data_IF_892596612619
#
_entry.id   IF_892596612619
#
_cell.length_a   1.000
_cell.length_b   1.000
_cell.length_c   1.000
_cell.angle_alpha   90.00
_cell.angle_beta   90.00
_cell.angle_gamma   90.00
#
_symmetry.space_group_name_H-M   'P 1'
#
loop_
_entity.id
_entity.type
_entity.pdbx_description
1 polymer ?
#
# COMPACT_ATOMS: atom_id res chain seq x y z
N UNK A 1 29.22 -10.80 33.71
CA UNK A 1 30.27 -10.01 33.17
C UNK A 1 30.07 -10.72 32.02
N UNK A 2 29.66 -10.23 30.99
CA UNK A 2 29.31 -8.85 30.62
C UNK A 2 28.41 -9.60 29.01
N UNK A 3 27.04 -9.17 29.39
CA UNK A 3 26.16 -9.16 28.32
C UNK A 3 26.15 -8.00 26.76
N UNK A 4 26.69 -8.15 25.70
CA UNK A 4 27.02 -6.98 24.47
C UNK A 4 25.45 -7.45 23.70
N UNK A 5 24.51 -6.56 24.08
CA UNK A 5 23.31 -6.16 23.03
C UNK A 5 24.29 -5.80 21.55
N UNK A 6 23.43 -5.62 20.84
CA UNK A 6 23.92 -5.48 18.86
C UNK A 6 23.35 -3.77 19.51
N UNK A 7 23.98 -2.74 18.76
CA UNK A 7 24.09 -1.58 18.63
C UNK A 7 23.03 -0.76 17.73
N UNK A 8 21.98 -0.25 17.94
CA UNK A 8 21.21 0.14 17.02
C UNK A 8 22.00 1.76 16.60
N UNK A 9 22.15 2.18 15.44
CA UNK A 9 22.11 3.30 14.56
C UNK A 9 22.34 4.54 15.29
N UNK A 10 23.59 4.97 15.23
CA UNK A 10 23.95 5.81 14.18
C UNK A 10 25.10 6.96 14.96
N UNK A 11 25.67 7.57 13.60
CA UNK A 11 27.09 8.87 14.22
C UNK A 11 27.90 9.15 13.03
N UNK A 12 27.64 8.52 11.67
CA UNK A 12 28.38 9.22 10.47
C UNK A 12 27.50 9.80 9.46
N UNK A 13 26.47 10.55 9.19
CA UNK A 13 25.92 11.27 8.37
C UNK A 13 26.48 12.50 7.36
N UNK A 14 26.73 12.46 6.71
CA UNK A 14 27.26 13.31 5.94
C UNK A 14 25.73 14.03 5.98
N UNK A 15 26.36 15.63 5.56
CA UNK A 15 24.98 16.37 5.50
C UNK A 15 24.16 16.51 4.14
N UNK A 16 22.97 16.23 4.59
CA UNK A 16 22.17 16.20 4.18
C UNK A 16 21.50 17.09 3.28
N UNK A 17 21.62 16.27 2.00
CA UNK A 17 21.21 16.98 0.47
C UNK A 17 19.46 17.20 1.18
N UNK A 18 19.08 18.82 1.05
CA UNK A 18 17.69 18.69 1.14
C UNK A 18 16.48 18.14 0.49
N UNK A 19 15.87 18.30 0.93
CA UNK A 19 14.49 17.95 0.23
C UNK A 19 14.34 19.03 -1.20
N UNK A 20 14.11 17.82 -2.18
CA UNK A 20 13.87 18.61 -3.86
C UNK A 20 12.45 19.39 -4.26
N UNK A 21 11.84 20.12 -3.91
CA UNK A 21 10.95 20.99 -4.69
C UNK A 21 9.93 20.05 -5.73
N UNK A 22 8.68 20.29 -5.86
CA UNK A 22 8.02 19.77 -6.87
C UNK A 22 8.14 20.82 -7.80
N UNK A 23 8.47 19.96 -9.04
CA UNK A 23 8.91 20.68 -10.59
C UNK A 23 7.39 21.21 -10.62
N UNK A 24 7.70 22.53 -11.26
CA UNK A 24 6.43 23.33 -11.51
C UNK A 24 6.29 22.45 -13.48
N UNK A 25 5.09 22.76 -13.78
CA UNK A 25 4.73 22.30 -15.19
C UNK A 25 5.17 23.28 -16.42
N UNK A 26 6.33 23.19 -17.45
CA UNK A 26 6.98 24.02 -18.27
C UNK A 26 5.94 24.03 -19.32
N UNK A 27 5.40 25.77 -18.83
CA UNK A 27 4.38 26.17 -20.22
C UNK A 27 5.30 25.65 -21.83
N UNK A 28 4.70 24.81 -22.36
CA UNK A 28 4.97 24.48 -23.72
C UNK A 28 3.90 24.44 -24.41
N UNK A 29 3.19 25.47 -24.96
CA UNK A 29 2.22 25.89 -25.65
C UNK A 29 1.71 27.02 -26.17
N UNK A 30 1.13 27.45 -27.49
CA UNK A 30 0.83 28.89 -28.17
C UNK A 30 2.31 29.56 -28.55
N UNK A 31 3.02 29.44 -29.45
CA UNK A 31 3.20 30.07 -30.44
C UNK A 31 3.77 29.45 -32.18
N UNK A 32 1.92 29.99 -33.00
CA UNK A 32 2.54 29.55 -34.06
C UNK A 32 0.90 30.02 -34.44
N UNK A 33 0.49 30.75 -34.95
CA UNK A 33 0.15 31.55 -35.94
C UNK A 33 0.48 33.27 -35.72
N UNK A 34 0.81 34.29 -36.81
CA UNK A 34 0.62 35.26 -37.35
C UNK A 34 1.17 36.00 -37.62
N UNK A 35 2.25 36.34 -39.07
CA UNK A 35 2.85 37.06 -39.72
C UNK A 35 2.08 38.01 -40.66
N UNK A 36 2.70 38.96 -40.61
CA UNK A 36 2.67 40.55 -41.72
C UNK A 36 1.23 41.31 -41.30
N UNK A 37 1.15 42.66 -40.63
CA UNK A 37 2.70 43.50 -41.62
C UNK A 37 1.56 44.74 -40.82
N UNK A 38 2.67 45.89 -40.33
CA UNK A 38 2.39 47.19 -39.58
C UNK A 38 2.27 48.14 -41.31
N UNK A 39 1.78 49.56 -41.15
CA UNK A 39 2.71 50.41 -40.52
C UNK A 39 1.54 51.84 -39.33
N UNK A 40 2.30 52.67 -38.52
CA UNK A 40 3.50 53.28 -38.63
C UNK A 40 2.97 54.75 -37.54
N UNK A 41 3.93 54.21 -36.52
CA UNK A 41 4.41 55.74 -36.28
C UNK A 41 3.58 56.95 -35.03
N UNK A 42 3.67 57.63 -34.50
CA UNK A 42 5.18 57.52 -33.44
C UNK A 42 4.87 58.60 -32.33
N UNK A 43 5.85 58.27 -30.85
CA UNK A 43 5.93 59.57 -30.03
C UNK A 43 6.08 59.31 -28.61
N UNK A 44 7.57 59.55 -27.75
CA UNK A 44 8.46 60.56 -27.76
C UNK A 44 9.21 60.21 -26.74
N UNK A 45 10.98 59.97 -27.01
CA UNK A 45 11.91 60.91 -26.01
C UNK A 45 12.10 60.24 -24.70
N UNK A 46 13.43 59.82 -23.92
CA UNK A 46 14.51 60.71 -24.06
C UNK A 46 15.46 59.74 -23.31
N UNK A 47 16.80 59.82 -23.54
CA UNK A 47 18.13 59.34 -23.62
C UNK A 47 18.35 59.81 -21.76
N UNK A 48 19.85 59.37 -21.00
CA UNK A 48 20.71 58.96 -21.33
C UNK A 48 21.44 58.17 -20.17
N UNK A 49 22.69 57.23 -20.42
CA UNK A 49 23.88 57.09 -20.02
C UNK A 49 24.18 57.16 -18.45
N UNK A 50 24.53 56.33 -17.90
CA UNK A 50 26.04 56.11 -17.75
C UNK A 50 26.35 54.82 -16.09
N UNK A 51 26.90 53.74 -16.54
CA UNK A 51 27.48 52.75 -15.28
C UNK A 51 28.46 53.04 -14.72
N UNK A 52 28.94 52.85 -13.78
CA UNK A 52 29.23 51.08 -12.88
C UNK A 52 28.84 50.68 -11.63
N UNK A 53 28.88 49.52 -11.24
CA UNK A 53 29.14 48.48 -9.93
C UNK A 53 28.52 49.08 -8.44
N UNK A 54 28.02 48.33 -7.97
CA UNK A 54 28.05 47.76 -6.99
C UNK A 54 27.22 46.54 -6.83
N UNK A 55 27.79 45.49 -6.15
CA UNK A 55 27.14 44.10 -5.97
C UNK A 55 26.35 44.22 -4.31
N UNK A 56 24.87 43.90 -4.31
CA UNK A 56 24.31 43.48 -3.23
C UNK A 56 23.05 42.62 -3.48
N UNK A 57 22.84 41.56 -3.32
CA UNK A 57 21.84 40.43 -3.50
C UNK A 57 20.78 40.77 -3.45
N UNK A 58 19.90 40.55 -4.59
CA UNK A 58 18.72 40.76 -4.98
C UNK A 58 17.53 39.77 -3.79
N UNK A 59 17.57 39.85 -3.11
CA UNK A 59 16.66 39.01 -1.98
C UNK A 59 14.95 38.89 -2.40
N UNK A 60 14.63 37.48 -2.86
CA UNK A 60 13.47 37.27 -3.54
C UNK A 60 12.93 37.92 -2.06
N UNK A 61 11.92 38.77 -2.35
CA UNK A 61 11.01 39.36 -1.52
C UNK A 61 10.09 38.25 -0.88
N UNK A 62 9.94 37.64 -0.49
CA UNK A 62 8.44 36.29 -0.25
C UNK A 62 7.56 37.35 -0.17
N UNK A 63 6.13 37.02 -1.27
CA UNK A 63 5.18 37.27 -1.47
C UNK A 63 4.17 36.65 -0.31
N UNK A 64 4.50 35.87 0.70
CA UNK A 64 4.06 34.99 1.85
C UNK A 64 3.87 35.43 3.08
N UNK A 65 2.26 36.14 3.68
CA UNK A 65 2.40 36.50 4.84
C UNK A 65 2.48 36.01 6.21
N UNK A 66 3.09 36.23 7.00
CA UNK A 66 3.20 35.09 7.94
C UNK A 66 1.36 35.09 8.77
N UNK A 67 0.89 36.08 8.47
CA UNK A 67 -0.15 36.34 9.11
C UNK A 67 -1.62 35.56 8.04
N UNK A 68 -1.34 34.73 6.77
CA UNK A 68 -2.23 34.26 5.82
C UNK A 68 -3.24 33.73 6.76
N UNK A 69 -4.48 33.43 6.76
CA UNK A 69 -5.25 33.12 7.33
C UNK A 69 -5.44 31.43 6.53
N UNK A 70 -5.67 30.71 7.71
CA UNK A 70 -5.42 29.34 7.49
C UNK A 70 -6.99 28.75 6.31
N UNK A 71 -6.45 27.91 5.51
CA UNK A 71 -7.28 27.73 4.46
C UNK A 71 -8.29 26.42 4.89
N UNK A 72 -9.29 26.68 5.12
CA UNK A 72 -10.32 25.76 5.22
C UNK A 72 -11.84 25.85 4.42
N UNK A 73 -11.51 24.66 3.65
CA UNK A 73 -12.59 23.98 2.72
C UNK A 73 -14.06 24.67 3.26
N UNK A 74 -14.76 24.41 2.01
CA UNK A 74 -16.41 25.31 2.63
C UNK A 74 -17.57 23.90 3.27
N UNK A 75 -16.78 22.42 3.40
CA UNK A 75 -17.40 21.74 4.01
C UNK A 75 -17.20 20.81 5.33
N UNK A 76 -16.25 21.69 6.21
CA UNK A 76 -15.57 21.80 7.31
C UNK A 76 -16.10 22.27 8.19
N UNK A 77 -17.33 21.51 9.09
CA UNK A 77 -17.85 21.77 10.01
C UNK A 77 -17.46 22.18 11.33
N UNK A 78 -16.72 23.10 12.10
CA UNK A 78 -15.93 22.89 13.34
C UNK A 78 -17.13 22.42 14.18
N UNK A 79 -16.87 21.07 15.21
CA UNK A 79 -17.03 20.72 16.19
C UNK A 79 -16.77 21.66 17.36
N UNK A 80 -17.64 22.34 18.28
CA UNK A 80 -17.30 23.44 19.13
C UNK A 80 -16.38 23.02 20.49
N UNK A 81 -15.27 23.44 21.00
CA UNK A 81 -14.77 22.84 21.76
C UNK A 81 -14.91 22.36 23.20
N UNK A 82 -15.00 20.96 23.16
CA UNK A 82 -15.24 20.49 24.39
C UNK A 82 -13.27 20.11 24.95
N UNK A 83 -13.25 20.67 26.24
CA UNK A 83 -11.79 20.69 26.92
C UNK A 83 -12.35 18.68 27.97
N UNK A 84 -11.56 18.34 27.29
CA UNK A 84 -11.15 17.23 28.23
C UNK A 84 -10.34 15.01 27.09
N UNK A 85 -9.98 14.67 28.03
CA UNK A 85 -9.43 13.60 27.96
C UNK A 85 -8.61 12.98 26.63
N UNK A 86 -7.32 12.94 26.67
CA UNK A 86 -6.77 12.01 25.75
C UNK A 86 -6.99 10.69 26.84
N UNK A 87 -7.96 9.62 25.59
CA UNK A 87 -8.20 8.48 26.06
C UNK A 87 -7.17 7.58 26.38
N UNK A 88 -7.13 6.86 27.06
CA UNK A 88 -6.13 5.92 27.21
C UNK A 88 -6.44 4.91 26.32
N UNK A 89 -5.45 4.43 26.17
CA UNK A 89 -5.66 2.86 25.20
C UNK A 89 -6.10 1.81 25.53
N UNK A 90 -6.40 1.68 26.59
CA UNK A 90 -7.64 1.49 27.77
C UNK A 90 -9.01 1.59 27.21
N UNK A 91 -9.27 2.75 27.44
CA UNK A 91 -10.52 3.36 26.77
C UNK A 91 -10.92 2.74 25.43
N UNK A 92 -10.32 2.97 24.69
CA UNK A 92 -10.28 2.85 23.30
C UNK A 92 -10.54 1.20 22.85
N UNK A 93 -10.45 0.02 23.38
CA UNK A 93 -10.33 -1.03 23.71
C UNK A 93 -11.75 -1.18 24.29
N UNK A 94 -11.91 -0.39 25.34
CA UNK A 94 -13.32 -0.42 26.32
C UNK A 94 -14.71 0.18 25.97
N UNK A 95 -14.26 1.07 24.15
CA UNK A 95 -15.20 1.71 23.43
C UNK A 95 -16.29 0.58 22.64
N UNK A 96 -15.16 -0.20 22.39
CA UNK A 96 -15.55 -1.50 21.02
C UNK A 96 -16.42 -2.27 21.86
N UNK A 97 -16.13 -2.41 23.30
CA UNK A 97 -16.85 -4.02 24.01
C UNK A 97 -18.52 -3.30 24.06
N UNK A 98 -18.54 -2.47 24.16
CA UNK A 98 -19.92 -1.34 24.28
C UNK A 98 -20.97 -1.60 22.99
N UNK A 99 -20.35 -1.25 22.35
CA UNK A 99 -20.78 -1.38 20.44
C UNK A 99 -21.62 -2.95 20.11
N UNK A 100 -20.55 -4.06 20.28
CA UNK A 100 -21.27 -5.62 20.09
C UNK A 100 -22.33 -5.44 20.52
N UNK A 101 -23.12 -5.48 21.39
CA UNK A 101 -24.06 -5.99 22.41
C UNK A 101 -25.61 -5.41 21.23
N UNK A 102 -25.89 -5.33 20.36
CA UNK A 102 -26.66 -4.96 19.75
C UNK A 102 -26.55 -4.94 18.08
N UNK A 103 -27.75 -6.19 17.27
CA UNK A 103 -28.23 -6.27 16.12
C UNK A 103 -27.48 -7.10 15.22
N UNK A 104 -27.03 -8.02 15.61
CA UNK A 104 -27.25 -9.31 13.95
C UNK A 104 -28.84 -9.80 13.92
N UNK A 105 -29.03 -9.39 13.17
CA UNK A 105 -30.49 -10.02 12.57
C UNK A 105 -30.29 -11.13 11.47
N UNK A 106 -29.92 -12.01 11.14
CA UNK A 106 -29.87 -12.63 9.93
C UNK A 106 -31.25 -13.78 9.98
N UNK A 107 -32.01 -13.67 8.80
CA UNK A 107 -32.91 -14.64 8.07
C UNK A 107 -32.22 -16.16 8.07
N UNK A 108 -32.72 -16.92 8.26
CA UNK A 108 -32.43 -18.17 8.37
C UNK A 108 -32.40 -18.61 6.72
N UNK A 109 -31.03 -19.33 6.68
CA UNK A 109 -30.78 -20.76 5.13
C UNK A 109 -30.59 -21.51 5.54
N UNK A 110 -31.15 -22.97 5.96
CA UNK A 110 -30.95 -23.85 6.19
C UNK A 110 -29.55 -24.44 5.11
N UNK A 111 -27.97 -24.46 5.76
CA UNK A 111 -27.14 -25.67 5.07
C UNK A 111 -26.30 -25.62 6.60
N UNK A 112 -26.34 -27.01 6.87
CA UNK A 112 -25.33 -27.35 7.69
C UNK A 112 -23.60 -26.72 7.29
N UNK A 113 -23.18 -26.31 7.44
CA UNK A 113 -21.79 -25.58 8.00
C UNK A 113 -21.00 -25.60 9.42
N UNK A 114 -20.73 -26.79 9.96
CA UNK A 114 -20.34 -26.61 11.52
C UNK A 114 -19.74 -25.67 11.72
N UNK A 115 -20.48 -24.68 11.95
CA UNK A 115 -19.92 -23.22 12.67
C UNK A 115 -19.34 -23.85 13.87
N UNK A 116 -17.53 -23.62 13.37
CA UNK A 116 -16.78 -24.04 15.25
C UNK A 116 -17.44 -22.42 16.00
N UNK A 117 -17.66 -22.62 17.37
CA UNK A 117 -18.22 -21.60 18.19
C UNK A 117 -16.57 -21.49 17.96
N UNK A 118 -16.14 -19.87 18.16
CA UNK A 118 -15.12 -19.66 18.13
C UNK A 118 -14.70 -20.02 19.49
N UNK A 119 -13.60 -20.10 20.02
CA UNK A 119 -13.18 -20.36 21.05
C UNK A 119 -12.76 -18.65 21.62
N UNK A 120 -12.83 -18.47 23.21
CA UNK A 120 -12.94 -16.71 23.51
C UNK A 120 -11.37 -16.42 23.07
N UNK A 121 -11.02 -17.40 22.89
CA UNK A 121 -9.16 -16.87 22.86
C UNK A 121 -8.98 -16.53 20.96
N UNK A 122 -9.83 -17.41 20.11
CA UNK A 122 -10.34 -16.86 18.95
C UNK A 122 -10.71 -15.55 18.29
N UNK A 123 -11.86 -15.26 19.28
CA UNK A 123 -12.29 -13.95 19.71
C UNK A 123 -11.38 -12.59 20.18
N UNK A 124 -10.70 -13.23 20.80
CA UNK A 124 -9.55 -11.87 20.93
C UNK A 124 -8.48 -11.83 20.12
N UNK A 125 -8.06 -12.73 19.24
CA UNK A 125 -6.35 -12.81 18.70
C UNK A 125 -7.42 -11.98 17.20
N UNK A 126 -8.62 -12.33 16.96
CA UNK A 126 -9.18 -11.39 15.97
C UNK A 126 -9.37 -10.37 16.06
N UNK A 127 -9.75 -9.77 17.35
CA UNK A 127 -10.48 -8.30 17.65
C UNK A 127 -8.92 -7.88 17.77
N UNK A 128 -7.32 -8.27 18.45
CA UNK A 128 -6.44 -7.70 18.36
C UNK A 128 -5.96 -7.91 16.84
N UNK A 129 -5.76 -8.67 16.06
CA UNK A 129 -5.44 -8.58 14.79
C UNK A 129 -6.16 -7.47 13.75
N UNK A 130 -7.68 -7.42 13.95
CA UNK A 130 -8.42 -6.36 13.47
C UNK A 130 -8.08 -4.77 13.95
N UNK A 131 -7.59 -4.77 15.27
CA UNK A 131 -7.57 -3.22 16.03
C UNK A 131 -6.14 -2.82 15.40
N UNK A 132 -5.09 -4.21 15.13
CA UNK A 132 -3.83 -3.74 14.92
C UNK A 132 -3.47 -3.27 13.49
N UNK A 133 -4.77 -3.99 12.45
CA UNK A 133 -4.53 -3.52 11.16
C UNK A 133 -5.48 -2.68 10.58
N UNK A 134 -6.36 -1.59 11.27
CA UNK A 134 -7.35 -1.01 10.91
C UNK A 134 -6.77 0.69 11.31
N UNK A 135 -5.84 0.50 12.36
CA UNK A 135 -5.10 1.92 12.67
C UNK A 135 -3.79 2.21 12.39
N UNK A 136 -3.58 1.35 11.27
CA UNK A 136 -2.15 1.92 10.68
C UNK A 136 -0.77 3.07 11.47
N UNK A 137 -1.48 3.89 11.56
CA UNK A 137 -0.70 4.95 12.28
C UNK A 137 -0.08 4.75 14.02
N UNK A 138 -0.98 3.49 14.05
CA UNK A 138 -0.76 3.29 15.89
C UNK A 138 0.14 1.70 15.67
N UNK A 139 0.66 1.26 14.23
CA UNK A 139 0.66 -0.21 14.82
C UNK A 139 1.86 -0.63 15.09
N UNK A 140 3.07 0.57 15.46
CA UNK A 140 4.31 0.01 16.35
C UNK A 140 3.77 0.14 17.82
N UNK A 141 3.16 1.28 18.14
CA UNK A 141 2.87 0.94 19.27
C UNK A 141 1.78 0.15 20.29
N UNK A 142 1.10 -0.46 18.95
CA UNK A 142 0.36 -1.69 18.78
C UNK A 142 0.68 -3.10 19.24
N UNK A 143 1.92 -3.26 18.23
CA UNK A 143 2.78 -4.17 17.81
C UNK A 143 3.32 -4.88 18.96
N UNK A 144 3.85 -3.96 20.07
CA UNK A 144 5.14 -4.53 21.46
C UNK A 144 3.75 -5.41 22.02
N UNK A 145 2.49 -4.61 21.80
CA UNK A 145 1.19 -5.01 23.06
C UNK A 145 0.70 -6.92 22.24
N UNK A 146 0.68 -6.41 21.60
CA UNK A 146 -0.08 -7.76 20.40
C UNK A 146 1.57 -9.03 20.52
N UNK A 147 2.83 -8.73 20.87
CA UNK A 147 3.52 -9.75 20.65
C UNK A 147 3.63 -10.21 22.10
N UNK A 148 3.79 -8.86 23.14
CA UNK A 148 3.68 -9.78 24.40
C UNK A 148 2.86 -10.87 24.53
N UNK A 149 1.46 -10.37 23.59
CA UNK A 149 -0.04 -11.30 24.54
C UNK A 149 0.24 -12.68 23.48
N UNK A 150 1.19 -12.78 22.33
CA UNK A 150 1.12 -13.70 21.18
C UNK A 150 2.46 -14.73 21.63
N UNK A 151 3.83 -14.25 22.34
CA UNK A 151 4.81 -14.42 22.87
C UNK A 151 4.73 -15.93 23.58
N UNK A 152 4.02 -15.84 24.70
CA UNK A 152 3.81 -17.40 25.65
C UNK A 152 3.13 -18.73 24.35
N UNK A 153 2.84 -18.33 23.11
CA UNK A 153 1.96 -19.56 22.46
C UNK A 153 3.03 -19.92 21.37
N UNK A 154 4.70 -19.32 21.51
CA UNK A 154 5.20 -19.31 20.19
C UNK A 154 6.16 -20.92 19.92
N UNK A 155 5.70 -21.53 21.45
CA UNK A 155 6.05 -23.25 21.63
C UNK A 155 4.84 -24.19 21.08
N UNK A 156 3.38 -23.46 20.92
CA UNK A 156 2.40 -24.34 20.47
C UNK A 156 2.15 -23.76 19.13
N UNK A 157 2.54 -25.10 18.61
CA UNK A 157 2.46 -25.26 17.01
C UNK A 157 0.70 -25.20 16.65
N UNK A 158 -0.16 -25.26 17.64
CA UNK A 158 -1.83 -25.68 17.34
C UNK A 158 -1.87 -23.95 17.58
N UNK A 159 -1.88 -23.20 17.90
CA UNK A 159 -2.13 -21.71 18.47
C UNK A 159 -1.54 -21.46 16.97
N UNK A 160 -0.69 -21.14 16.93
CA UNK A 160 0.58 -20.17 15.62
C UNK A 160 -0.58 -20.71 14.41
N UNK A 161 -0.78 -22.21 14.65
CA UNK A 161 -1.26 -22.47 13.21
C UNK A 161 -2.65 -21.56 12.93
N UNK A 162 -3.62 -21.52 14.11
CA UNK A 162 -4.81 -21.35 13.99
C UNK A 162 -4.52 -19.68 13.83
N UNK A 163 -3.49 -18.65 14.46
CA UNK A 163 -2.97 -17.44 14.41
C UNK A 163 -3.14 -17.06 12.96
N UNK A 164 -2.45 -17.82 11.94
CA UNK A 164 -2.02 -17.93 10.66
C UNK A 164 -3.41 -17.51 9.85
N UNK A 165 -3.96 -18.86 10.12
CA UNK A 165 -5.52 -18.39 9.30
C UNK A 165 -6.41 -17.86 9.85
N UNK A 166 -6.44 -17.59 10.98
CA UNK A 166 -7.29 -16.18 11.61
C UNK A 166 -6.93 -14.96 10.58
N UNK A 167 -5.68 -14.85 10.72
CA UNK A 167 -4.85 -13.77 10.14
C UNK A 167 -5.14 -13.40 8.50
N UNK A 168 -4.98 -14.54 7.87
CA UNK A 168 -5.61 -15.13 6.08
C UNK A 168 -7.09 -14.52 6.45
N UNK A 169 -7.63 -15.29 7.34
CA UNK A 169 -9.26 -14.85 7.48
C UNK A 169 -9.81 -13.94 7.25
N UNK A 170 -9.35 -13.18 8.34
CA UNK A 170 -9.51 -11.44 8.54
C UNK A 170 -9.42 -10.76 7.02
N UNK A 171 -7.94 -11.17 6.71
CA UNK A 171 -7.77 -10.09 5.80
C UNK A 171 -8.78 -10.13 4.15
N UNK A 172 -9.00 -11.61 3.70
CA UNK A 172 -10.06 -11.77 2.67
C UNK A 172 -11.35 -11.24 3.29
N UNK A 173 -11.76 -10.98 4.34
CA UNK A 173 -13.09 -10.92 4.52
C UNK A 173 -13.01 -9.10 4.97
N UNK A 174 -12.29 -8.20 5.23
CA UNK A 174 -11.90 -6.87 5.11
C UNK A 174 -11.59 -6.12 3.95
N UNK A 175 -11.43 -6.89 2.94
CA UNK A 175 -10.70 -6.35 1.65
C UNK A 175 -10.32 -5.27 1.71
N UNK A 176 -9.83 -4.58 2.40
CA UNK A 176 -9.28 -2.83 2.20
C UNK A 176 -7.74 -3.33 1.75
N UNK A 177 -7.38 -2.17 1.24
CA UNK A 177 -5.73 -1.91 1.01
C UNK A 177 -4.81 -2.15 2.33
N UNK A 178 -5.26 -0.76 2.77
CA UNK A 178 -4.56 -0.32 3.96
C UNK A 178 -4.28 -1.64 4.90
N UNK A 179 -5.32 -2.57 5.13
CA UNK A 179 -5.46 -3.51 5.67
C UNK A 179 -4.31 -4.90 5.33
N UNK A 180 -4.66 -4.58 4.20
CA UNK A 180 -3.91 -6.37 3.48
C UNK A 180 -2.01 -5.41 3.70
N UNK A 181 -1.68 -4.55 3.32
CA UNK A 181 -0.51 -4.08 3.83
C UNK A 181 0.10 -4.20 5.46
N UNK A 182 -1.06 -3.91 5.97
CA UNK A 182 -0.39 -3.77 7.88
C UNK A 182 -0.75 -5.21 7.96
N UNK A 183 -1.57 -6.15 7.59
CA UNK A 183 -1.79 -7.68 7.41
C UNK A 183 -0.42 -8.04 7.59
N UNK A 184 0.37 -7.71 6.08
CA UNK A 184 1.47 -8.30 5.42
C UNK A 184 2.57 -7.91 6.94
N UNK A 185 2.75 -6.58 7.12
CA UNK A 185 3.80 -6.40 7.82
C UNK A 185 3.76 -7.13 8.98
N UNK A 186 2.48 -7.10 9.78
CA UNK A 186 2.04 -8.01 11.36
C UNK A 186 3.04 -9.47 10.60
N UNK A 187 2.49 -10.01 9.34
CA UNK A 187 3.35 -11.74 9.31
C UNK A 187 4.66 -11.42 9.33
N UNK A 188 5.56 -10.41 8.91
CA UNK A 188 6.94 -10.24 8.28
C UNK A 188 7.56 -10.27 10.15
N UNK A 189 6.71 -9.13 10.93
CA UNK A 189 7.03 -8.81 12.39
C UNK A 189 6.71 -10.37 13.38
N UNK A 190 5.69 -11.27 12.70
CA UNK A 190 5.97 -12.19 13.64
C UNK A 190 6.51 -13.81 13.61
N UNK A 191 6.84 -13.92 12.18
CA UNK A 191 7.58 -14.31 11.21
C UNK A 191 9.17 -14.25 11.85
N UNK A 192 9.20 -13.06 12.18
CA UNK A 192 11.12 -12.54 12.75
C UNK A 192 11.00 -13.28 14.45
N UNK A 193 10.20 -13.26 15.19
CA UNK A 193 10.30 -13.66 16.12
C UNK A 193 10.04 -15.41 16.85
N UNK A 194 8.85 -15.79 15.52
CA UNK A 194 8.70 -17.39 15.65
C UNK A 194 8.77 -17.96 14.27
N UNK A 195 10.16 -18.33 13.72
CA UNK A 195 10.14 -18.86 12.32
C UNK A 195 9.33 -19.91 11.92
N UNK A 196 8.62 -20.64 12.97
CA UNK A 196 7.83 -21.79 12.75
C UNK A 196 6.24 -21.21 12.07
N UNK A 197 5.40 -19.99 12.54
CA UNK A 197 4.45 -19.52 11.79
C UNK A 197 4.45 -19.65 10.45
N UNK A 198 5.83 -19.21 9.55
CA UNK A 198 6.25 -19.25 8.23
C UNK A 198 5.55 -20.53 7.43
N UNK A 199 5.48 -21.78 8.19
CA UNK A 199 5.29 -22.95 7.58
C UNK A 199 3.80 -22.98 7.36
N UNK A 200 2.70 -22.74 8.51
CA UNK A 200 1.44 -22.58 8.42
C UNK A 200 1.13 -21.40 7.51
N UNK A 201 1.50 -20.02 7.68
CA UNK A 201 1.59 -18.90 6.51
C UNK A 201 1.81 -19.52 5.15
N UNK A 202 2.75 -20.01 4.85
CA UNK A 202 2.26 -20.63 3.28
C UNK A 202 1.26 -21.61 2.87
N UNK A 203 1.51 -22.85 4.07
CA UNK A 203 0.09 -23.99 4.03
C UNK A 203 -1.26 -22.98 3.56
N UNK A 204 -1.23 -22.13 4.58
CA UNK A 204 -2.88 -21.76 4.80
C UNK A 204 -2.90 -20.81 3.31
N UNK A 205 -2.35 -19.96 2.94
CA UNK A 205 -2.09 -18.94 1.76
C UNK A 205 -2.44 -19.29 0.46
N UNK A 206 -1.68 -21.02 0.72
CA UNK A 206 -1.53 -22.01 -0.78
C UNK A 206 -2.85 -22.43 -0.71
N UNK A 207 -3.44 -23.05 0.58
CA UNK A 207 -5.05 -23.72 0.54
C UNK A 207 -5.79 -22.60 0.38
N UNK A 208 -6.16 -21.38 0.51
CA UNK A 208 -6.90 -20.78 0.31
C UNK A 208 -7.10 -20.36 -1.28
N UNK A 209 -5.94 -19.67 -1.55
CA UNK A 209 -5.85 -19.68 -2.97
C UNK A 209 -6.17 -20.75 -3.92
N UNK A 210 -6.17 -21.84 -3.34
CA UNK A 210 -7.08 -22.76 -4.37
C UNK A 210 -8.93 -23.01 -4.21
N UNK A 211 -8.92 -22.95 -3.27
CA UNK A 211 -10.56 -22.91 -2.59
C UNK A 211 -11.71 -21.92 -3.20
N UNK A 212 -11.20 -20.65 -2.81
CA UNK A 212 -12.15 -19.81 -2.47
C UNK A 212 -12.35 -18.98 -4.06
N UNK A 213 -13.69 -18.96 -4.31
CA UNK A 213 -13.75 -18.55 -5.45
C UNK A 213 -13.44 -16.99 -5.82
N UNK A 214 -13.80 -16.15 -5.01
CA UNK A 214 -13.57 -14.83 -4.79
C UNK A 214 -11.84 -14.69 -4.23
N UNK A 215 -11.08 -14.62 -5.04
CA UNK A 215 -9.28 -14.31 -4.98
C UNK A 215 -8.93 -12.82 -4.90
N UNK A 216 -9.47 -11.94 -5.13
CA UNK A 216 -8.99 -10.79 -5.44
C UNK A 216 -8.37 -10.30 -3.93
N UNK A 217 -8.75 -10.24 -2.78
CA UNK A 217 -7.82 -10.08 -1.76
C UNK A 217 -7.46 -10.61 -1.40
N UNK A 218 -6.95 -11.82 -1.26
CA UNK A 218 -6.44 -13.14 -0.54
C UNK A 218 -4.59 -12.79 -1.99
N UNK A 219 -5.27 -12.22 -3.50
CA UNK A 219 -3.85 -12.45 -4.19
C UNK A 219 -3.27 -11.25 -4.00
N UNK A 220 -4.05 -10.17 -3.69
CA UNK A 220 -3.44 -8.94 -3.75
C UNK A 220 -2.95 -8.92 -1.99
N UNK A 221 -3.07 -9.71 -0.92
CA UNK A 221 -2.31 -9.66 0.20
C UNK A 221 -1.23 -10.57 -0.03
N UNK A 222 -1.27 -12.19 -0.94
CA UNK A 222 -0.55 -12.36 -1.16
C UNK A 222 0.95 -11.38 -1.89
N UNK A 223 0.29 -10.39 -2.58
CA UNK A 223 1.51 -10.00 -3.38
C UNK A 223 2.19 -8.92 -2.54
N UNK A 224 1.29 -8.65 -1.06
CA UNK A 224 1.51 -7.90 -0.42
C UNK A 224 3.13 -8.72 0.52
N UNK A 225 2.79 -9.95 0.52
CA UNK A 225 3.65 -11.02 1.48
C UNK A 225 5.04 -11.05 0.27
N UNK A 226 4.78 -11.33 -0.91
CA UNK A 226 5.51 -11.21 -1.90
C UNK A 226 6.59 -10.03 -1.31
N UNK A 227 5.88 -8.84 -1.40
CA UNK A 227 6.71 -7.36 -1.86
C UNK A 227 7.83 -7.59 -0.17
N UNK A 228 7.50 -7.94 1.04
CA UNK A 228 7.98 -7.77 2.43
C UNK A 228 8.30 -9.17 2.79
N UNK A 229 7.94 -10.05 2.39
CA UNK A 229 8.51 -11.34 2.65
C UNK A 229 10.06 -11.31 1.60
N UNK A 230 10.79 -12.46 1.97
CA UNK A 230 12.11 -12.94 1.51
C UNK A 230 11.60 -14.65 1.18
N UNK A 231 10.65 -14.49 0.48
CA UNK A 231 10.36 -15.89 0.31
C UNK A 231 9.75 -15.78 -1.26
N UNK A 232 10.97 -14.93 -2.42
CA UNK A 232 10.41 -15.19 -3.78
C UNK A 232 9.82 -16.48 -4.28
N UNK A 233 10.91 -17.26 -4.05
CA UNK A 233 10.36 -18.49 -4.85
C UNK A 233 9.54 -19.01 -4.34
N UNK A 234 8.64 -19.16 -3.28
CA UNK A 234 7.21 -19.54 -2.88
C UNK A 234 5.88 -18.70 -3.38
N UNK A 235 5.78 -17.44 -2.96
CA UNK A 235 4.94 -16.64 -2.98
C UNK A 235 4.97 -16.05 -4.47
N UNK A 236 6.11 -15.74 -5.39
CA UNK A 236 5.90 -15.90 -6.52
C UNK A 236 5.15 -17.34 -7.51
N UNK A 237 5.56 -18.33 -7.01
CA UNK A 237 5.10 -19.51 -7.91
C UNK A 237 3.52 -19.31 -7.53
N UNK A 238 2.90 -18.77 -6.17
CA UNK A 238 1.90 -19.26 -5.50
C UNK A 238 0.89 -17.98 -7.20
N UNK A 239 1.28 -16.53 -6.63
CA UNK A 239 1.14 -15.64 -7.52
C UNK A 239 1.18 -16.15 -9.21
N UNK A 240 1.87 -16.39 -9.87
CA UNK A 240 1.80 -17.54 -11.16
C UNK A 240 0.45 -17.94 -11.32
N UNK A 241 0.42 -19.29 -10.62
CA UNK A 241 -0.30 -20.54 -10.55
C UNK A 241 -2.17 -19.22 -9.98
N UNK A 242 -1.79 -18.48 -9.31
CA UNK A 242 -3.13 -18.13 -8.98
C UNK A 242 -3.40 -16.78 -10.50
N UNK A 243 -2.43 -16.25 -11.08
CA UNK A 243 -2.82 -15.59 -12.54
C UNK A 243 -3.60 -16.30 -13.17
N UNK A 244 -2.50 -17.34 -13.54
CA UNK A 244 -2.86 -18.32 -15.20
C UNK A 244 -4.35 -19.31 -14.58
N UNK A 245 -4.94 -19.45 -13.77
CA UNK A 245 -6.23 -19.70 -12.78
C UNK A 245 -7.23 -18.39 -13.40
N UNK A 246 -6.87 -17.55 -12.67
CA UNK A 246 -7.65 -16.48 -12.88
C UNK A 246 -8.24 -15.53 -14.11
N UNK A 247 -6.99 -15.88 -15.32
CA UNK A 247 -6.92 -15.75 -16.46
C UNK A 247 -7.85 -16.34 -17.59
N UNK A 248 -7.72 -18.17 -16.79
CA UNK A 248 -8.86 -19.36 -17.27
C UNK A 248 -10.20 -18.98 -17.24
N UNK A 249 -10.06 -18.52 -15.71
CA UNK A 249 -12.15 -18.26 -15.57
C UNK A 249 -12.19 -17.06 -17.06
N UNK A 250 -11.22 -15.94 -16.93
CA UNK A 250 -11.74 -14.56 -17.23
C UNK A 250 -12.56 -13.30 -16.56
N UNK A 251 -12.87 -12.57 -17.52
CA UNK A 251 -13.63 -11.56 -16.66
C UNK A 251 -13.34 -10.25 -16.19
N UNK A 252 -13.64 -8.91 -15.96
CA UNK A 252 -12.99 -7.76 -15.84
C UNK A 252 -12.61 -7.46 -14.36
N UNK A 253 -13.49 -7.94 -13.54
CA UNK A 253 -12.25 -7.90 -12.18
C UNK A 253 -11.45 -9.06 -11.65
N UNK A 254 -11.60 -10.20 -12.19
CA UNK A 254 -9.83 -10.98 -12.01
C UNK A 254 -9.01 -10.20 -12.80
N UNK A 255 -9.07 -9.79 -14.27
CA UNK A 255 -8.35 -9.17 -14.91
C UNK A 255 -7.59 -7.80 -14.32
N UNK A 256 -8.81 -6.94 -13.87
CA UNK A 256 -8.03 -5.70 -12.56
C UNK A 256 -7.04 -6.25 -11.43
N UNK A 257 -7.83 -7.43 -10.52
CA UNK A 257 -7.05 -7.52 -9.80
C UNK A 257 -5.43 -8.35 -10.24
N UNK A 258 -5.19 -9.03 -10.69
CA UNK A 258 -3.81 -9.39 -11.71
C UNK A 258 -3.57 -8.40 -11.86
N UNK A 259 -3.64 -7.49 -12.62
CA UNK A 259 -3.15 -5.85 -13.07
C UNK A 259 -2.58 -5.77 -11.73
N UNK A 260 -3.59 -5.33 -10.58
CA UNK A 260 -3.14 -4.76 -9.46
C UNK A 260 -2.09 -5.50 -9.14
N UNK A 261 -1.94 -6.60 -8.72
CA UNK A 261 -0.97 -6.99 -7.98
C UNK A 261 0.34 -7.90 -8.90
N UNK A 262 0.07 -7.34 -10.80
CA UNK A 262 1.31 -7.59 -11.36
C UNK A 262 2.27 -5.59 -11.21
N UNK A 263 1.44 -4.97 -10.88
CA UNK A 263 1.75 -3.21 -10.65
C UNK A 263 2.80 -3.39 -9.03
N UNK A 264 2.42 -4.11 -7.80
CA UNK A 264 3.37 -4.42 -7.04
C UNK A 264 4.89 -5.33 -7.29
N UNK A 265 4.86 -6.26 -7.82
CA UNK A 265 5.26 -7.69 -7.54
C UNK A 265 6.13 -7.75 -9.11
N UNK A 266 5.24 -7.17 -10.00
CA UNK A 266 5.97 -7.38 -11.62
C UNK A 266 7.77 -7.15 -11.71
N UNK A 267 8.23 -6.26 -11.18
CA UNK A 267 9.68 -6.26 -11.11
C UNK A 267 10.46 -6.90 -10.63
N UNK A 268 10.26 -7.77 -9.41
CA UNK A 268 10.93 -9.11 -8.83
C UNK A 268 10.35 -10.07 -9.61
N UNK A 269 9.52 -10.23 -9.83
CA UNK A 269 8.61 -11.85 -10.58
C UNK A 269 10.06 -11.45 -12.00
N UNK A 270 9.89 -10.68 -13.00
CA UNK A 270 10.63 -10.39 -14.12
C UNK A 270 12.14 -11.32 -13.32
N UNK A 271 12.77 -11.08 -12.52
CA UNK A 271 13.87 -11.44 -12.08
C UNK A 271 14.16 -12.93 -11.75
N UNK A 272 12.94 -13.40 -10.72
CA UNK A 272 12.98 -14.92 -10.28
C UNK A 272 12.84 -15.68 -10.31
N UNK A 273 11.05 -15.24 -11.56
CA UNK A 273 10.05 -16.07 -12.38
C UNK A 273 9.58 -15.62 -14.07
N UNK A 274 10.96 -15.04 -14.60
CA UNK A 274 10.50 -14.28 -16.24
C UNK A 274 9.82 -15.24 -16.90
N UNK A 275 10.65 -16.73 -17.06
CA UNK A 275 9.94 -17.65 -18.05
C UNK A 275 7.69 -17.81 -17.98
N UNK A 276 7.42 -17.85 -16.53
CA UNK A 276 6.09 -18.15 -16.46
C UNK A 276 5.65 -17.12 -16.07
N UNK A 277 6.27 -15.67 -16.15
CA UNK A 277 5.59 -14.36 -16.00
C UNK A 277 5.55 -14.45 -17.67
N UNK A 278 5.85 -14.42 -18.56
CA UNK A 278 6.13 -14.54 -20.06
C UNK A 278 4.83 -15.02 -20.67
N UNK A 279 4.34 -16.21 -20.09
CA UNK A 279 3.80 -17.16 -20.13
C UNK A 279 2.01 -16.41 -19.47
N UNK A 280 1.75 -15.97 -18.32
CA UNK A 280 1.00 -14.65 -18.19
C UNK A 280 0.67 -13.74 -18.70
N UNK A 281 2.01 -13.28 -19.66
CA UNK A 281 1.53 -11.71 -20.30
C UNK A 281 0.95 -12.24 -21.61
N UNK A 282 1.52 -13.36 -22.06
CA UNK A 282 0.86 -14.62 -23.58
C UNK A 282 -0.72 -14.47 -23.46
N UNK A 283 -1.18 -14.87 -22.15
CA UNK A 283 -2.52 -14.74 -21.80
C UNK A 283 -2.93 -13.69 -21.30
N UNK A 284 -2.33 -12.62 -21.09
CA UNK A 284 -2.77 -11.68 -20.82
C UNK A 284 -3.49 -10.89 -22.18
N UNK A 285 -3.01 -10.75 -22.85
CA UNK A 285 -2.69 -10.35 -24.44
C UNK A 285 -3.94 -10.92 -25.02
N UNK A 286 -4.27 -12.56 -25.07
CA UNK A 286 -5.25 -13.22 -25.80
C UNK A 286 -6.98 -13.36 -24.58
N UNK A 287 -6.75 -12.41 -23.34
CA UNK A 287 -8.02 -11.78 -22.65
C UNK A 287 -8.29 -10.81 -22.99
N UNK A 288 -7.38 -9.86 -23.60
CA UNK A 288 -7.32 -8.38 -23.64
C UNK A 288 -8.78 -8.14 -24.54
N UNK A 289 -9.11 -8.51 -25.58
CA UNK A 289 -10.12 -8.99 -26.60
C UNK A 289 -11.65 -8.60 -25.68
N UNK A 290 -11.62 -9.44 -24.92
CA UNK A 290 -13.02 -9.87 -24.32
C UNK A 290 -13.44 -9.08 -22.97
N UNK A 291 -12.27 -8.36 -22.73
CA UNK A 291 -12.21 -7.14 -21.51
C UNK A 291 -12.76 -5.72 -21.84
N UNK A 292 -13.19 -4.89 -21.12
CA UNK A 292 -13.83 -3.62 -21.17
C UNK A 292 -13.49 -2.73 -19.98
N UNK A 293 -13.33 -1.29 -20.21
CA UNK A 293 -13.36 -0.17 -19.64
C UNK A 293 -12.20 -0.07 -18.96
N UNK A 294 -12.10 -0.05 -17.60
CA UNK A 294 -10.63 -0.24 -16.44
C UNK A 294 -9.90 -1.58 -16.60
N UNK A 295 -10.88 -2.74 -16.82
CA UNK A 295 -9.87 -3.89 -16.64
C UNK A 295 -9.16 -3.95 -18.50
N UNK A 296 -9.68 -3.55 -19.13
CA UNK A 296 -8.56 -2.63 -20.26
C UNK A 296 -7.55 -1.44 -20.43
N UNK A 297 -7.83 -0.70 -19.41
CA UNK A 297 -7.06 0.20 -19.29
C UNK A 297 -5.81 -0.27 -18.31
N UNK A 298 -6.07 -0.90 -17.83
CA UNK A 298 -4.72 -1.92 -17.02
C UNK A 298 -4.28 -2.43 -17.71
N UNK A 299 -4.79 -3.71 -18.23
CA UNK A 299 -3.69 -4.37 -18.92
C UNK A 299 -2.95 -3.75 -19.66
N UNK A 300 -3.04 -2.28 -20.77
CA UNK A 300 -2.38 -1.55 -21.28
C UNK A 300 -1.10 -0.79 -20.51
N UNK A 301 -1.53 -0.74 -18.78
CA UNK A 301 -0.62 0.03 -18.37
C UNK A 301 -0.19 -1.21 -17.71
N UNK A 302 -0.27 -2.25 -17.73
CA UNK A 302 0.86 -3.30 -17.03
C UNK A 302 1.95 -3.82 -18.05
N UNK A 303 1.64 -3.59 -19.44
CA UNK A 303 2.24 -4.15 -20.61
C UNK A 303 3.17 -2.63 -20.69
N UNK A 304 2.71 -1.46 -21.00
CA UNK A 304 3.53 -0.42 -20.95
C UNK A 304 4.66 -0.10 -19.69
N UNK A 305 4.41 -1.01 -18.38
CA UNK A 305 5.39 -1.24 -17.20
C UNK A 305 6.28 -2.16 -17.53
N UNK A 306 5.82 -3.38 -17.98
CA UNK A 306 6.93 -3.98 -18.42
C UNK A 306 7.84 -3.69 -19.49
N UNK A 307 7.38 -3.14 -20.84
CA UNK A 307 8.20 -2.99 -21.66
C UNK A 307 9.00 -1.53 -21.42
N UNK A 308 8.79 -0.61 -20.68
CA UNK A 308 9.62 0.11 -19.72
C UNK A 308 10.72 -0.42 -18.10
N UNK A 309 10.36 -1.76 -17.99
CA UNK A 309 11.46 -2.31 -16.98
C UNK A 309 10.74 -1.62 -16.02
N UNK A 310 9.49 -1.68 -16.13
CA UNK A 310 8.56 -1.33 -14.54
C UNK A 310 8.75 -0.27 -14.25
N UNK A 311 9.31 0.78 -14.58
CA UNK A 311 10.09 1.93 -14.23
C UNK A 311 11.17 2.21 -13.41
N UNK A 312 12.37 0.85 -14.12
CA UNK A 312 13.64 1.22 -13.69
C UNK A 312 14.62 1.43 -15.11
N UNK A 313 14.19 2.24 -15.75
CA UNK A 313 14.76 2.68 -16.67
C UNK A 313 15.52 3.94 -16.16
N UNK A 314 16.90 3.79 -15.63
CA UNK A 314 17.70 4.85 -15.34
C UNK A 314 17.74 5.75 -17.04
N UNK A 315 17.82 6.80 -16.82
CA UNK A 315 18.31 7.47 -18.20
C UNK A 315 19.72 7.21 -17.76
N UNK A 316 20.00 6.30 -19.37
CA UNK A 316 21.40 6.16 -19.64
C UNK A 316 21.50 6.88 -20.74
N UNK A 317 22.17 8.15 -19.96
CA UNK A 317 23.06 9.08 -20.38
C UNK A 317 24.28 8.67 -21.38
N UNK A 318 24.26 8.22 -22.72
CA UNK A 318 24.65 8.30 -23.67
C UNK A 318 25.59 9.86 -23.87
#
# INVERSE_FOLDING_TARGET
MENKAPQLWDGNREPSKGLRRPNTPSNRLLKEEANKTSPSTPETTKSFNATPQSENKTGIKSRLSVDAPEFYPSSYKNPTVASNTTSSIQDRLKKHKVTESNTIQQPPTNNIEVDFIDSPDDIRLKHLIVTLTKDPGQFSDLLDIFMDTLCPYFDDILVLARAAQLLVQQVYAIDHPSFRYTAARLCCCIEQYCPEFRAELHLTCQKELKNHSNKSGLLLFVAELYTQLHHENIYGNYLIEAYKHLLSIGGNENVKCICQALKLTGYSLELYNKKALDEVFVKLNEVKPSVTGTALSLINSVINLRSSQWGHNSPVNM
#
